data_IF_484510937919
#
_entry.id   IF_484510937919
#
_cell.length_a   1.000
_cell.length_b   1.000
_cell.length_c   1.000
_cell.angle_alpha   90.00
_cell.angle_beta   90.00
_cell.angle_gamma   90.00
#
_symmetry.space_group_name_H-M   'P 1'
#
loop_
_entity.id
_entity.type
_entity.pdbx_description
1 polymer ?
#
# COMPACT_ATOMS: atom_id res chain seq x y z
N UNK A 1 -18.55 0.17 15.18
CA UNK A 1 -17.88 -0.22 13.35
C UNK A 1 -16.64 -0.77 13.92
N UNK A 2 -16.02 -1.79 14.28
CA UNK A 2 -14.94 -2.45 14.43
C UNK A 2 -14.37 -2.50 13.42
N UNK A 3 -13.50 -1.32 12.86
CA UNK A 3 -12.34 -1.21 11.33
C UNK A 3 -11.28 -2.48 12.01
N UNK A 4 -11.41 -3.45 11.55
CA UNK A 4 -10.46 -4.68 11.50
C UNK A 4 -9.27 -3.78 10.41
N UNK A 5 -8.11 -3.30 11.25
CA UNK A 5 -7.11 -3.35 10.24
C UNK A 5 -6.01 -4.31 10.20
N UNK A 6 -6.04 -4.94 8.95
CA UNK A 6 -4.78 -5.60 9.04
C UNK A 6 -3.87 -5.46 8.42
N UNK A 7 -3.43 -4.07 8.27
CA UNK A 7 -1.74 -3.45 7.64
C UNK A 7 -1.90 -2.21 8.76
N UNK A 8 -0.91 -2.69 9.62
CA UNK A 8 -0.64 -1.15 10.41
C UNK A 8 0.78 -1.55 11.00
N UNK A 9 1.72 -0.09 11.63
CA UNK A 9 3.04 -0.28 11.81
C UNK A 9 4.22 -0.20 10.97
N UNK A 10 5.06 -0.59 11.12
CA UNK A 10 5.94 -0.86 9.74
C UNK A 10 5.51 -0.90 8.22
N UNK A 11 4.59 -2.00 8.48
CA UNK A 11 4.02 -2.44 6.99
C UNK A 11 2.81 -1.25 6.36
N UNK A 12 2.44 -0.74 7.22
CA UNK A 12 1.65 0.60 6.72
C UNK A 12 2.50 1.54 6.41
N UNK A 13 3.67 1.92 7.12
CA UNK A 13 4.71 2.95 6.50
C UNK A 13 5.74 2.39 5.36
N UNK A 14 5.80 1.10 5.18
CA UNK A 14 6.77 0.67 3.68
C UNK A 14 5.34 0.94 2.47
N UNK A 15 4.33 0.39 3.09
CA UNK A 15 3.06 0.31 1.79
C UNK A 15 3.17 2.23 1.18
N UNK A 16 3.24 3.50 2.51
CA UNK A 16 2.92 4.42 1.82
C UNK A 16 4.53 4.52 0.83
N UNK A 17 5.32 4.53 1.85
CA UNK A 17 6.91 4.68 1.16
C UNK A 17 6.82 4.58 -0.59
N UNK A 18 6.83 3.06 -0.48
CA UNK A 18 6.99 2.46 -1.89
C UNK A 18 5.55 2.94 -2.44
N UNK A 19 4.86 3.32 -2.21
CA UNK A 19 3.62 4.34 -2.85
C UNK A 19 4.18 5.66 -3.33
N UNK A 20 4.56 6.30 -2.83
CA UNK A 20 5.22 7.53 -3.04
C UNK A 20 6.84 7.53 -4.36
N UNK A 21 7.66 6.63 -3.60
CA UNK A 21 8.32 5.91 -4.58
C UNK A 21 7.92 6.02 -5.99
N UNK A 22 7.19 4.94 -5.98
CA UNK A 22 6.50 4.74 -7.81
C UNK A 22 5.91 6.28 -8.61
N UNK A 23 5.25 6.74 -7.29
CA UNK A 23 4.75 7.97 -7.92
C UNK A 23 5.96 9.05 -8.43
N UNK A 24 6.99 9.02 -7.41
CA UNK A 24 8.17 9.78 -7.99
C UNK A 24 9.08 9.30 -8.90
N UNK A 25 8.57 8.01 -9.29
CA UNK A 25 9.45 7.76 -11.03
C UNK A 25 8.70 7.54 -11.87
N UNK A 26 7.22 7.38 -11.62
CA UNK A 26 5.88 7.52 -12.76
C UNK A 26 6.20 9.09 -12.86
N UNK A 27 6.71 10.22 -12.07
CA UNK A 27 6.79 11.54 -12.90
C UNK A 27 8.01 11.81 -13.47
N UNK A 28 8.98 10.92 -13.45
CA UNK A 28 10.21 11.35 -14.22
C UNK A 28 9.81 11.63 -15.62
N UNK A 29 10.52 12.07 -16.21
CA UNK A 29 10.07 12.87 -17.92
C UNK A 29 10.78 11.24 -18.75
N UNK A 30 11.90 10.60 -18.06
CA UNK A 30 11.91 9.66 -19.05
C UNK A 30 11.78 8.17 -18.93
N UNK A 31 10.62 7.83 -17.99
CA UNK A 31 10.27 7.11 -17.90
C UNK A 31 8.92 6.22 -19.10
N UNK A 32 9.45 5.33 -19.52
CA UNK A 32 8.73 5.24 -20.77
C UNK A 32 7.31 5.07 -20.39
N UNK A 33 6.26 5.44 -21.70
CA UNK A 33 4.86 5.03 -20.83
C UNK A 33 4.24 3.76 -20.53
N UNK A 34 4.96 2.35 -20.86
CA UNK A 34 4.45 1.09 -20.19
C UNK A 34 5.02 1.55 -19.02
N UNK A 35 6.38 1.45 -18.41
CA UNK A 35 6.93 1.95 -17.29
C UNK A 35 6.10 2.62 -16.33
N UNK A 36 5.88 3.68 -16.88
CA UNK A 36 4.66 5.12 -15.95
C UNK A 36 3.81 3.64 -15.83
N UNK A 37 2.61 3.76 -16.64
CA UNK A 37 1.65 3.11 -15.69
C UNK A 37 1.72 1.96 -15.27
N UNK A 38 2.83 0.93 -15.13
CA UNK A 38 3.36 -0.01 -14.30
C UNK A 38 3.60 0.63 -12.81
N UNK A 39 3.99 1.77 -12.85
CA UNK A 39 4.62 2.40 -11.26
C UNK A 39 3.32 3.53 -10.82
N UNK A 40 2.50 3.75 -11.87
CA UNK A 40 1.01 4.58 -11.03
C UNK A 40 0.08 3.07 -10.65
N UNK A 41 -0.09 1.86 -11.40
CA UNK A 41 -0.93 0.87 -10.60
C UNK A 41 -0.14 0.41 -9.19
N UNK A 42 1.39 0.27 -9.29
CA UNK A 42 2.42 -0.10 -7.93
C UNK A 42 1.53 1.15 -6.71
N UNK A 43 1.82 2.51 -7.09
CA UNK A 43 1.20 3.35 -6.14
C UNK A 43 0.06 3.10 -5.72
N UNK A 44 -1.26 3.14 -6.47
CA UNK A 44 -2.39 2.94 -6.23
C UNK A 44 -2.20 2.37 -5.77
N UNK A 45 -2.16 1.04 -5.69
CA UNK A 45 -2.38 0.01 -4.88
C UNK A 45 -1.38 -0.41 -3.43
N UNK A 46 -0.41 0.20 -3.02
CA UNK A 46 0.12 0.62 -2.20
C UNK A 46 -0.42 1.68 -0.90
N UNK A 47 -0.60 2.70 -1.91
CA UNK A 47 -1.18 3.97 -0.65
C UNK A 47 -2.89 3.42 -0.64
N UNK A 48 -3.22 3.02 -1.58
CA UNK A 48 -4.73 2.45 -1.39
C UNK A 48 -4.51 1.35 0.18
N UNK A 49 -3.71 0.25 0.04
CA UNK A 49 -3.79 -0.58 1.26
C UNK A 49 -2.99 0.18 2.50
N UNK A 50 -2.08 1.31 2.10
CA UNK A 50 -1.13 1.40 3.32
C UNK A 50 -1.89 2.94 3.56
N UNK A 51 -2.80 3.55 3.60
CA UNK A 51 -3.89 4.41 3.96
C UNK A 51 -5.12 3.75 4.67
N UNK A 52 -5.54 3.00 3.73
CA UNK A 52 -7.11 2.43 4.45
C UNK A 52 -6.20 1.06 5.17
N UNK A 53 -5.18 1.21 5.42
CA UNK A 53 -4.90 -0.16 7.11
C UNK A 53 -5.69 -1.45 6.62
N UNK A 54 -6.44 -1.87 5.45
CA UNK A 54 -6.72 -3.03 4.60
C UNK A 54 -6.42 -3.16 3.75
N UNK A 55 -5.41 -4.45 4.08
CA UNK A 55 -4.48 -5.32 2.31
C UNK A 55 -6.24 -6.53 2.36
N UNK A 56 -7.00 -6.81 1.12
CA UNK A 56 -7.40 -8.08 1.03
C UNK A 56 -6.55 -8.98 0.61
N UNK A 57 -5.54 -8.74 0.69
CA UNK A 57 -4.57 -10.14 0.05
C UNK A 57 -4.01 -10.80 0.89
N UNK A 58 -3.64 -9.95 2.29
CA UNK A 58 -3.49 -9.83 3.82
C UNK A 58 -4.11 -10.52 4.07
N UNK A 59 -6.21 -10.18 4.28
CA UNK A 59 -7.45 -11.01 4.74
C UNK A 59 -7.66 -12.23 3.93
N UNK A 60 -7.14 -12.87 3.14
CA UNK A 60 -7.10 -13.84 2.01
C UNK A 60 -6.24 -14.67 2.99
N UNK A 61 -4.78 -14.03 3.16
CA UNK A 61 -4.25 -14.80 3.88
C UNK A 61 -4.24 -15.03 5.40
N UNK A 62 -4.86 -14.45 5.89
CA UNK A 62 -5.07 -14.70 7.53
C UNK A 62 -3.97 -13.78 8.16
N UNK A 63 -3.20 -13.19 7.19
CA UNK A 63 -2.35 -12.46 7.63
C UNK A 63 -2.02 -10.84 8.62
N UNK A 64 -2.07 -10.81 9.77
CA UNK A 64 -2.27 -9.24 10.45
C UNK A 64 -1.08 -9.50 10.69
N UNK A 65 -0.50 -7.98 10.06
CA UNK A 65 1.10 -7.35 10.18
C UNK A 65 0.80 -6.17 11.51
N UNK A 66 -0.82 -6.12 11.79
CA UNK A 66 -0.76 -5.68 13.65
C UNK A 66 -2.06 -6.13 14.36
N UNK A 67 -1.37 -6.79 15.39
CA UNK A 67 -2.90 -7.07 16.35
C UNK A 67 -2.37 -6.17 17.22
N UNK A 68 -3.16 -4.83 16.97
CA UNK A 68 -4.16 -4.30 18.27
C UNK A 68 -5.53 -4.41 18.54
N UNK A 69 -6.12 -5.44 19.87
CA UNK A 69 -7.22 -5.26 20.12
C UNK A 69 -7.59 -3.89 20.07
N UNK A 70 -8.78 -3.68 19.06
CA UNK A 70 -9.84 -2.63 19.65
C UNK A 70 -10.85 -2.92 20.48
N UNK A 71 -10.85 -3.16 21.98
CA UNK A 71 -11.68 -3.02 22.38
C UNK A 71 -12.65 -1.81 22.41
#
# INVERSE_FOLDING_TARGET
MHRVRNVGGWDRDLRIGLGIAALAFAALPRAGSGPRVGALAVAAIALGTGLSGYCPANQALGIDTWRVPLD
#
